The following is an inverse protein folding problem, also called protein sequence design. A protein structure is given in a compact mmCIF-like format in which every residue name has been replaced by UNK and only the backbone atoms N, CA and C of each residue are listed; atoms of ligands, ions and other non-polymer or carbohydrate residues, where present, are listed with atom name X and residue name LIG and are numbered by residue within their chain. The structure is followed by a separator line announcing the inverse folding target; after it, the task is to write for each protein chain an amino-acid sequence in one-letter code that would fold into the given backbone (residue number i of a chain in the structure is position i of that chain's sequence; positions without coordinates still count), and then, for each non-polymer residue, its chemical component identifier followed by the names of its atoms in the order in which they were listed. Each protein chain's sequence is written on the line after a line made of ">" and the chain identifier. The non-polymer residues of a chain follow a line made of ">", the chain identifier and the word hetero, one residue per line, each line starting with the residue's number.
data_IF_305743830343
#
_entry.id   IF_305743830343
#
_cell.length_a   1.000
_cell.length_b   1.000
_cell.length_c   1.000
_cell.angle_alpha   90.00
_cell.angle_beta   90.00
_cell.angle_gamma   90.00
#
_symmetry.space_group_name_H-M   'P 1'
#
loop_
_entity.id
_entity.type
_entity.pdbx_description
1 polymer ?
#
# COMPACT_ATOMS: atom_id res chain seq x y z
N UNK A 1 1.25 -13.50 -2.80
CA UNK A 1 0.41 -12.40 -1.68
C UNK A 1 -0.40 -11.33 -1.46
N UNK A 2 0.78 -10.45 -2.48
CA UNK A 2 0.24 -9.22 -2.70
C UNK A 2 -1.66 -8.84 -3.40
N UNK A 3 -1.64 -9.86 -4.20
CA UNK A 3 -2.95 -10.31 -4.83
C UNK A 3 -4.14 -10.34 -4.05
N UNK A 4 -3.93 -11.65 -3.07
CA UNK A 4 -4.84 -12.02 -1.81
C UNK A 4 -4.80 -10.71 -1.11
N UNK A 5 -3.89 -10.25 -0.49
CA UNK A 5 -4.16 -9.09 0.36
C UNK A 5 -5.16 -7.91 -0.45
N UNK A 6 -4.88 -7.58 -1.38
CA UNK A 6 -5.49 -6.41 -1.79
C UNK A 6 -6.84 -6.36 -2.68
N UNK A 7 -6.90 -7.73 -2.41
CA UNK A 7 -8.87 -8.60 -3.16
C UNK A 7 -9.29 -8.05 -2.16
N UNK A 8 -9.37 -7.82 -0.79
CA UNK A 8 -10.34 -7.32 0.39
C UNK A 8 -9.82 -6.05 0.74
N UNK A 9 -9.27 -5.35 0.05
CA UNK A 9 -9.43 -3.76 0.14
C UNK A 9 -10.55 -3.05 -0.27
N UNK A 10 -11.28 -3.57 -0.71
CA UNK A 10 -12.77 -2.53 -0.84
C UNK A 10 -13.64 -2.75 0.04
N UNK A 11 -13.36 -3.76 0.77
CA UNK A 11 -14.13 -4.45 2.33
C UNK A 11 -13.12 -3.22 3.45
N UNK A 12 -12.30 -2.48 3.46
CA UNK A 12 -11.57 -1.79 4.56
C UNK A 12 -11.91 -0.39 4.15
N UNK A 13 -12.77 0.35 5.32
CA UNK A 13 -13.41 1.48 5.25
C UNK A 13 -13.06 2.01 6.36
N UNK A 14 -13.94 3.42 6.92
CA UNK A 14 -14.10 4.00 8.17
C UNK A 14 -14.37 3.10 8.93
N UNK A 15 -13.63 2.29 10.60
CA UNK A 15 -14.32 2.01 11.42
C UNK A 15 -15.39 2.52 12.45
N UNK A 16 -15.16 3.71 11.98
CA UNK A 16 -16.00 4.68 13.04
C UNK A 16 -17.59 4.62 11.98
N UNK A 17 -17.93 4.52 10.88
CA UNK A 17 -19.51 4.31 10.20
C UNK A 17 -19.47 3.26 9.60
N UNK A 18 -18.40 2.23 9.33
CA UNK A 18 -18.84 0.82 8.80
C UNK A 18 -18.20 0.13 9.05
N UNK A 19 -19.18 -1.36 9.56
CA UNK A 19 -18.74 -2.33 9.87
C UNK A 19 -17.44 -3.46 9.07
N UNK A 20 -16.10 -3.20 10.16
CA UNK A 20 -14.88 -3.21 8.99
C UNK A 20 -14.39 -4.78 10.46
N UNK A 21 -14.71 -5.98 10.16
CA UNK A 21 -14.14 -7.09 10.63
C UNK A 21 -12.82 -6.79 10.97
N UNK A 22 -12.18 -6.19 11.11
CA UNK A 22 -10.35 -5.83 11.58
C UNK A 22 -9.91 -6.87 12.42
N UNK A 23 -10.90 -7.70 13.30
CA UNK A 23 -10.40 -8.91 14.47
C UNK A 23 -10.11 -9.96 13.41
N UNK A 24 -10.67 -10.15 12.53
CA UNK A 24 -10.69 -11.22 11.50
C UNK A 24 -9.50 -10.92 10.88
N UNK A 25 -9.75 -10.11 9.97
CA UNK A 25 -8.97 -9.78 8.73
C UNK A 25 -7.18 -9.48 9.49
N UNK A 26 -7.16 -9.69 10.64
CA UNK A 26 -5.61 -8.99 11.46
C UNK A 26 -5.32 -10.65 12.12
N UNK A 27 -5.97 -11.73 11.92
CA UNK A 27 -5.95 -13.08 12.54
C UNK A 27 -5.31 -13.99 12.14
N UNK A 28 -4.48 -14.33 13.21
CA UNK A 28 -3.76 -15.89 11.95
C UNK A 28 -4.32 -16.86 11.28
N UNK A 29 -5.55 -16.88 11.86
CA UNK A 29 -6.34 -18.14 11.01
C UNK A 29 -6.73 -17.31 10.24
N UNK A 30 -7.10 -16.22 9.86
CA UNK A 30 -7.54 -15.19 8.27
C UNK A 30 -6.13 -15.62 7.60
N UNK A 31 -5.02 -15.20 7.77
CA UNK A 31 -3.88 -14.89 7.77
C UNK A 31 -3.36 -16.59 6.93
N UNK A 32 -4.00 -17.76 7.67
CA UNK A 32 -3.38 -18.65 6.96
C UNK A 32 -4.27 -19.25 6.04
N UNK A 33 -6.00 -19.13 6.26
CA UNK A 33 -6.40 -19.35 5.49
C UNK A 33 -6.25 -18.80 3.64
N UNK A 34 -6.03 -17.46 4.06
CA UNK A 34 -5.13 -17.10 2.57
C UNK A 34 -4.45 -17.84 2.40
N UNK A 35 -3.11 -18.13 2.75
CA UNK A 35 -2.02 -18.68 2.97
C UNK A 35 -2.28 -19.61 1.93
N UNK A 36 -3.41 -20.72 2.03
CA UNK A 36 -3.43 -21.90 1.18
C UNK A 36 -4.50 -21.53 -0.01
N UNK A 37 -4.67 -20.30 -0.40
CA UNK A 37 -4.65 -20.11 -2.01
C UNK A 37 -3.97 -19.89 -2.56
N UNK A 38 -2.40 -19.30 -1.94
CA UNK A 38 -1.37 -18.93 -2.75
C UNK A 38 -0.41 -20.58 -3.10
N UNK A 39 -0.74 -20.65 -4.77
CA UNK A 39 -0.01 -21.43 -5.35
C UNK A 39 1.48 -20.97 -5.92
N UNK A 40 2.49 -22.30 -5.69
CA UNK A 40 3.91 -21.68 -5.99
C UNK A 40 4.35 -21.77 -7.96
N UNK A 41 3.44 -22.98 -8.36
CA UNK A 41 3.59 -23.33 -9.50
C UNK A 41 2.68 -22.66 -10.41
N UNK A 42 1.39 -21.56 -10.07
CA UNK A 42 0.67 -21.04 -10.70
C UNK A 42 0.34 -19.68 -10.44
N UNK A 43 -0.29 -18.60 -11.44
CA UNK A 43 -1.08 -17.59 -10.98
C UNK A 43 -2.08 -17.65 -10.64
N UNK A 44 -2.67 -17.10 -9.28
CA UNK A 44 -4.15 -17.49 -8.77
C UNK A 44 -4.63 -16.65 -10.48
N UNK A 45 -5.91 -17.17 -10.64
CA UNK A 45 -7.13 -16.54 -12.25
C UNK A 45 -7.66 -15.57 -11.29
N UNK A 46 -7.53 -14.42 -12.36
CA UNK A 46 -8.29 -12.91 -11.90
C UNK A 46 -9.66 -12.91 -11.63
N UNK A 47 -10.19 -14.01 -11.85
CA UNK A 47 -12.09 -13.98 -12.12
C UNK A 47 -12.03 -14.15 -10.89
N UNK A 48 -11.56 -14.66 -9.58
CA UNK A 48 -11.96 -15.37 -8.58
C UNK A 48 -11.83 -13.90 -7.52
N UNK A 49 -10.55 -12.85 -8.10
CA UNK A 49 -10.39 -11.56 -7.38
C UNK A 49 -10.50 -10.52 -7.80
N UNK A 50 -11.66 -9.67 -7.38
CA UNK A 50 -11.73 -8.34 -7.86
C UNK A 50 -10.22 -7.53 -6.77
N UNK A 51 -9.55 -6.69 -7.52
CA UNK A 51 -8.46 -6.12 -6.88
C UNK A 51 -8.71 -4.60 -7.20
N UNK A 52 -8.68 -3.86 -6.29
CA UNK A 52 -9.18 -2.48 -6.36
C UNK A 52 -7.65 -1.96 -6.48
N UNK A 53 -7.08 -1.34 -7.28
CA UNK A 53 -6.18 -0.76 -7.29
C UNK A 53 -6.11 0.93 -6.71
N UNK A 54 -5.51 1.68 -6.81
CA UNK A 54 -6.00 2.90 -6.89
C UNK A 54 -5.94 3.43 -7.97
N UNK A 55 -6.34 4.36 -8.44
CA UNK A 55 -6.29 5.01 -10.09
C UNK A 55 -5.38 5.59 -10.80
N UNK A 56 -5.65 5.36 -11.83
CA UNK A 56 -3.94 5.26 -12.88
C UNK A 56 -4.36 6.79 -12.49
N UNK A 57 -2.88 7.30 -12.61
CA UNK A 57 -2.34 8.39 -12.61
C UNK A 57 -2.19 9.43 -11.72
N UNK A 58 -2.67 8.73 -10.13
CA UNK A 58 -2.21 10.02 -9.46
C UNK A 58 -0.52 9.59 -8.96
N UNK A 59 0.23 10.90 -8.66
CA UNK A 59 0.94 11.37 -7.84
C UNK A 59 1.19 12.19 -6.74
N UNK A 60 0.60 10.85 -5.50
CA UNK A 60 0.70 11.14 -4.53
C UNK A 60 2.24 11.36 -4.02
N UNK A 61 2.02 12.59 -3.22
CA UNK A 61 3.15 13.24 -3.02
C UNK A 61 2.90 13.52 -0.87
N UNK A 62 4.22 13.07 -0.55
CA UNK A 62 4.01 12.90 1.52
C UNK A 62 5.35 13.35 1.71
N UNK A 63 4.76 13.02 3.10
CA UNK A 63 6.25 13.75 4.47
C UNK A 63 6.13 12.81 5.61
N UNK A 64 6.95 12.36 6.28
CA UNK A 64 7.40 11.41 7.23
C UNK A 64 8.56 12.01 7.82
N UNK A 65 8.34 12.25 9.05
CA UNK A 65 9.17 12.10 10.48
C UNK A 65 9.24 10.53 11.33
N UNK A 66 10.29 10.24 11.70
CA UNK A 66 10.69 9.33 12.71
C UNK A 66 11.14 9.79 13.45
N UNK A 67 10.75 9.94 14.84
CA UNK A 67 11.65 10.19 15.95
C UNK A 67 11.61 9.24 16.79
N UNK A 68 12.79 8.52 16.92
CA UNK A 68 13.03 7.30 18.24
C UNK A 68 14.24 8.29 19.84
N UNK A 69 13.31 8.76 21.00
CA UNK A 69 14.23 8.97 21.80
C UNK A 69 14.74 7.89 22.52
N UNK A 70 15.76 8.47 23.72
CA UNK A 70 16.69 8.04 24.42
C UNK A 70 16.37 6.57 25.38
N UNK A 71 15.07 6.83 25.92
CA UNK A 71 14.18 5.75 26.24
C UNK A 71 13.59 4.56 25.39
N UNK A 72 13.52 4.86 24.07
CA UNK A 72 13.13 4.23 23.31
C UNK A 72 11.81 4.01 22.87
N UNK A 73 11.18 5.52 23.19
CA UNK A 73 10.23 5.90 22.92
C UNK A 73 10.23 6.15 21.44
N UNK A 74 9.13 5.65 20.19
CA UNK A 74 8.61 5.84 19.04
C UNK A 74 7.68 7.09 18.59
N UNK A 75 8.03 7.66 17.95
CA UNK A 75 6.86 8.71 17.55
C UNK A 75 7.39 8.51 15.94
N UNK A 76 6.40 8.12 14.97
CA UNK A 76 5.89 8.75 13.56
C UNK A 76 4.90 9.39 12.88
N UNK A 77 5.04 10.51 12.49
CA UNK A 77 4.05 11.52 11.44
C UNK A 77 4.01 11.24 10.49
N UNK A 78 3.25 10.99 9.73
CA UNK A 78 3.33 11.00 8.17
C UNK A 78 2.25 11.92 7.91
N UNK A 79 2.26 12.85 6.96
CA UNK A 79 1.32 13.81 6.37
C UNK A 79 1.27 14.13 5.11
N UNK A 80 0.46 14.10 3.92
CA UNK A 80 0.16 14.21 2.57
C UNK A 80 -1.01 15.09 2.63
N UNK A 81 -0.78 16.16 1.85
CA UNK A 81 -1.44 16.66 0.78
C UNK A 81 -2.60 16.00 -0.29
N UNK A 82 -1.78 15.09 -0.75
CA UNK A 82 -2.71 13.92 -1.97
C UNK A 82 -1.25 14.67 -2.98
N UNK A 83 -2.30 15.56 -3.79
CA UNK A 83 -1.50 15.77 -4.91
C UNK A 83 -0.46 16.98 -4.13
N UNK A 84 1.09 17.40 -5.10
CA UNK A 84 1.93 18.42 -4.58
C UNK A 84 1.40 19.22 -4.25
N UNK A 85 0.44 19.80 -4.47
CA UNK A 85 -0.15 21.46 -3.78
C UNK A 85 -1.97 20.77 -3.20
N UNK A 86 -2.10 19.55 -2.57
CA UNK A 86 -3.03 19.25 -2.39
C UNK A 86 -5.10 19.47 -3.77
N UNK A 87 -5.67 20.68 -3.00
CA UNK A 87 -6.84 20.70 -3.50
C UNK A 87 -6.67 22.40 -4.34
N UNK A 88 -5.07 22.65 -4.38
CA UNK A 88 -4.70 24.31 -4.70
C UNK A 88 -5.43 25.04 -3.87
N UNK A 89 -6.32 24.86 -3.17
CA UNK A 89 -6.62 26.04 -2.13
C UNK A 89 -5.76 26.30 -0.48
N UNK A 90 -5.16 27.52 -0.83
CA UNK A 90 -4.65 28.23 0.07
C UNK A 90 -5.56 28.83 1.09
N UNK A 91 -4.91 28.22 2.28
CA UNK A 91 -5.71 29.04 3.66
C UNK A 91 -5.21 30.63 3.88
N UNK A 92 -6.19 31.61 3.53
CA UNK A 92 -5.96 33.12 3.84
C UNK A 92 -5.12 32.96 5.29
N UNK A 93 -4.09 33.54 5.49
CA UNK A 93 -3.83 34.02 6.50
C UNK A 93 -2.29 33.17 7.14
N UNK A 94 -2.89 31.45 7.10
CA UNK A 94 -2.41 30.62 7.33
C UNK A 94 -0.83 29.97 6.52
N UNK A 95 -1.20 30.30 5.66
CA UNK A 95 0.03 30.00 4.33
C UNK A 95 0.31 28.43 4.09
N UNK A 96 -0.85 27.42 4.37
CA UNK A 96 -0.68 25.96 4.16
C UNK A 96 -1.90 25.97 2.96
N UNK A 97 -1.61 24.85 2.20
CA UNK A 97 -2.46 24.38 1.27
C UNK A 97 -3.51 22.66 1.78
N UNK A 98 -4.58 22.95 1.48
CA UNK A 98 -5.85 22.36 2.01
C UNK A 98 -5.66 20.69 0.80
N UNK A 99 -4.99 19.54 2.02
CA UNK A 99 -5.56 18.69 0.63
C UNK A 99 -6.77 18.33 -0.07
N UNK A 100 -6.65 16.99 -1.37
CA UNK A 100 -7.36 16.15 -1.95
C UNK A 100 -7.82 15.42 -1.49
N UNK A 101 -7.77 14.82 -0.37
CA UNK A 101 -7.83 13.08 -0.04
C UNK A 101 -9.43 12.71 0.24
N UNK A 102 -10.58 13.23 -0.61
CA UNK A 102 -11.71 13.41 -0.84
C UNK A 102 -12.05 12.92 -1.87
N UNK A 103 -10.94 13.02 -3.03
CA UNK A 103 -10.43 11.93 -4.08
C UNK A 103 -10.18 10.89 -4.35
N UNK A 104 -10.14 10.06 -3.10
CA UNK A 104 -9.98 8.90 -2.93
C UNK A 104 -11.25 8.20 -2.64
N UNK A 105 -12.67 8.47 -2.75
CA UNK A 105 -13.73 8.29 -2.92
C UNK A 105 -14.01 7.86 -4.18
N UNK A 106 -15.21 7.69 -4.57
CA UNK A 106 -15.54 6.91 -6.16
C UNK A 106 -16.48 8.71 -6.12
N UNK A 107 -15.78 9.36 -7.35
CA UNK A 107 -16.34 10.96 -7.42
C UNK A 107 -17.51 10.51 -8.71
N UNK A 108 -18.08 9.59 -9.30
CA UNK A 108 -19.30 8.89 -9.78
C UNK A 108 -20.08 8.43 -8.93
N UNK A 109 -20.82 8.28 -8.21
CA UNK A 109 -22.06 7.66 -7.27
C UNK A 109 -23.12 7.04 -8.08
N UNK A 110 -23.07 7.24 -9.68
CA UNK A 110 -23.97 6.29 -10.11
C UNK A 110 -23.56 5.23 -10.69
N UNK A 111 -21.85 4.73 -10.54
CA UNK A 111 -21.23 3.55 -10.62
C UNK A 111 -21.02 3.20 -9.65
N UNK A 112 -21.30 3.34 -8.34
CA UNK A 112 -21.56 2.15 -6.93
C UNK A 112 -22.98 1.72 -7.12
N UNK A 113 -22.86 0.66 -7.00
CA UNK A 113 -24.26 -0.37 -7.27
C UNK A 113 -24.93 0.04 -5.37
N UNK A 114 -24.21 -0.11 -4.54
CA UNK A 114 -24.98 0.26 -3.43
C UNK A 114 -24.54 1.61 -2.46
N UNK A 115 -25.90 2.19 -2.68
CA UNK A 115 -25.78 3.57 -1.77
C UNK A 115 -25.44 3.79 -0.40
N UNK A 116 -25.03 2.87 -0.44
CA UNK A 116 -24.53 2.66 1.22
C UNK A 116 -22.55 2.13 1.70
N UNK A 117 -21.89 2.27 0.21
CA UNK A 117 -20.90 2.08 -0.11
C UNK A 117 -19.87 2.64 0.47
N UNK A 118 -18.82 2.41 1.31
CA UNK A 118 -17.86 3.38 1.98
C UNK A 118 -16.65 3.60 0.82
N UNK A 119 -17.08 3.40 -0.96
CA UNK A 119 -16.57 4.12 -1.58
C UNK A 119 -17.37 5.43 -2.12
N UNK A 120 -18.44 5.71 -1.57
CA UNK A 120 -19.22 7.31 -1.34
C UNK A 120 -18.53 8.02 -0.58
N UNK A 121 -18.45 9.48 -0.90
CA UNK A 121 -18.36 10.07 0.46
C UNK A 121 -19.66 10.61 1.08
N UNK A 122 -19.28 10.64 2.21
CA UNK A 122 -20.36 11.06 3.24
C UNK A 122 -19.64 12.02 5.13
N UNK A 123 -20.92 12.61 5.41
CA UNK A 123 -20.00 13.41 6.13
C UNK A 123 -19.42 12.78 7.31
N UNK A 124 -18.31 13.36 7.36
CA UNK A 124 -17.39 12.83 8.70
C UNK A 124 -17.02 11.78 8.31
N UNK A 125 -16.81 10.92 7.50
CA UNK A 125 -15.74 10.09 6.65
C UNK A 125 -14.16 10.37 6.47
N UNK A 126 -13.63 9.44 7.11
CA UNK A 126 -11.82 9.40 6.87
C UNK A 126 -11.64 9.10 5.32
N UNK A 127 -10.96 9.42 4.73
CA UNK A 127 -10.60 8.87 3.18
C UNK A 127 -9.30 7.76 3.75
N UNK A 128 -9.14 6.80 2.66
CA UNK A 128 -8.03 6.13 2.41
C UNK A 128 -6.93 7.08 2.73
N UNK A 129 -6.14 7.01 3.93
CA UNK A 129 -4.38 7.57 3.22
C UNK A 129 -3.95 6.69 2.53
N UNK A 130 -2.79 7.13 1.86
CA UNK A 130 -1.65 6.78 1.22
C UNK A 130 -0.16 6.48 2.41
N UNK A 131 -0.46 5.97 3.28
CA UNK A 131 0.94 6.50 4.59
C UNK A 131 0.76 4.49 5.17
N UNK A 132 1.86 4.43 5.08
CA UNK A 132 1.75 3.26 5.69
C UNK A 132 3.18 3.30 6.64
N UNK A 133 3.02 3.37 7.87
CA UNK A 133 3.81 3.72 9.17
C UNK A 133 3.65 2.15 10.06
N UNK A 134 5.04 1.92 9.81
CA UNK A 134 4.91 0.45 10.34
C UNK A 134 6.33 0.51 11.96
N UNK A 135 6.35 -0.47 12.93
CA UNK A 135 6.74 -0.36 13.80
C UNK A 135 7.67 -2.08 13.85
N UNK A 136 8.08 -2.74 14.22
CA UNK A 136 8.71 -4.27 13.85
C UNK A 136 9.29 -4.05 15.10
N UNK A 137 8.54 -5.18 15.98
CA UNK A 137 9.00 -5.71 17.12
C UNK A 137 9.86 -6.88 17.32
N UNK A 138 11.17 -7.01 17.51
CA UNK A 138 11.93 -8.47 18.00
C UNK A 138 12.37 -8.18 19.56
N UNK A 139 11.46 -9.79 20.13
CA UNK A 139 11.60 -10.26 21.50
C UNK A 139 11.30 -9.04 22.33
N UNK A 140 10.01 -8.26 22.19
CA UNK A 140 9.38 -7.13 22.66
C UNK A 140 10.17 -6.19 22.97
N UNK A 141 11.36 -5.64 21.97
CA UNK A 141 11.72 -4.37 21.94
C UNK A 141 11.20 -4.20 20.43
N UNK A 142 11.76 -2.61 20.25
CA UNK A 142 11.39 -1.92 18.94
C UNK A 142 12.97 -2.32 18.05
N UNK A 143 12.39 -2.87 16.84
CA UNK A 143 13.77 -3.42 16.30
C UNK A 143 14.30 -2.48 14.84
N UNK A 144 12.91 -2.40 13.82
CA UNK A 144 12.64 -1.57 12.61
C UNK A 144 11.02 -0.32 12.46
N UNK A 145 11.96 0.56 12.58
CA UNK A 145 10.72 1.54 12.15
C UNK A 145 10.60 2.52 10.43
N UNK A 146 9.50 1.87 9.65
CA UNK A 146 9.42 2.45 8.62
C UNK A 146 8.14 2.94 8.55
N UNK A 147 8.42 4.18 6.91
CA UNK A 147 7.22 4.27 6.81
C UNK A 147 7.52 4.61 5.00
N UNK A 148 6.40 4.25 4.64
CA UNK A 148 6.30 4.55 2.84
C UNK A 148 4.80 5.33 2.60
N UNK A 149 5.52 6.41 1.62
CA UNK A 149 4.16 7.26 0.96
C UNK A 149 4.51 7.16 -0.59
N UNK A 150 3.20 7.40 -1.22
CA UNK A 150 3.70 7.88 -2.70
C UNK A 150 2.58 6.91 -3.49
N UNK A 151 2.15 7.43 -5.10
CA UNK A 151 1.46 7.09 -5.45
C UNK A 151 1.10 4.98 -5.92
N UNK A 152 1.74 4.75 -5.40
CA UNK A 152 1.90 3.21 -5.33
C UNK A 152 1.02 2.80 -3.98
N UNK A 153 0.83 1.60 -3.58
CA UNK A 153 1.08 1.12 -2.27
C UNK A 153 1.68 1.15 -1.39
N UNK A 154 1.95 1.53 -0.23
CA UNK A 154 2.66 1.79 0.38
C UNK A 154 2.91 0.56 1.44
N UNK A 155 1.69 -0.28 1.80
CA UNK A 155 1.87 -1.66 2.39
C UNK A 155 3.02 -2.74 1.26
N UNK A 156 2.66 -2.52 -0.05
CA UNK A 156 3.48 -3.61 -0.97
C UNK A 156 4.86 -2.65 -0.72
N UNK A 157 5.13 -1.59 -0.76
CA UNK A 157 6.51 -0.96 -0.66
C UNK A 157 7.11 -1.67 0.36
N UNK A 158 6.40 -1.34 1.28
CA UNK A 158 6.93 -1.68 3.08
C UNK A 158 7.32 -3.61 2.77
N UNK A 159 6.20 -3.94 2.32
CA UNK A 159 6.45 -5.48 2.49
C UNK A 159 7.47 -5.62 1.50
N UNK A 160 8.46 -5.56 0.56
CA UNK A 160 9.51 -5.37 -0.16
C UNK A 160 10.86 -4.80 0.43
N UNK A 161 10.61 -3.77 1.24
CA UNK A 161 11.82 -3.40 1.91
C UNK A 161 11.73 -4.33 3.46
N UNK A 162 10.95 -4.99 3.61
CA UNK A 162 10.55 -5.95 5.11
C UNK A 162 11.57 -7.40 4.81
N UNK A 163 10.81 -8.03 3.05
CA UNK A 163 11.45 -9.21 2.86
C UNK A 163 12.73 -9.04 2.88
N UNK A 164 13.69 -8.07 1.97
CA UNK A 164 15.12 -7.31 2.38
C UNK A 164 15.81 -7.64 3.28
N UNK A 165 15.41 -6.66 4.50
CA UNK A 165 15.57 -6.35 5.60
C UNK A 165 15.62 -7.76 6.56
N UNK A 166 14.56 -8.32 6.98
CA UNK A 166 14.39 -9.21 7.61
C UNK A 166 14.67 -10.74 7.10
N UNK A 167 14.23 -11.25 5.45
CA UNK A 167 14.16 -12.29 5.64
C UNK A 167 15.86 -12.78 4.24
N UNK A 168 16.48 -11.61 3.87
CA UNK A 168 17.15 -11.67 3.31
C UNK A 168 18.19 -11.00 4.28
N UNK A 169 18.77 -10.85 5.01
CA UNK A 169 19.76 -10.19 6.33
C UNK A 169 19.81 -8.39 5.54
N UNK A 170 19.43 -7.81 4.40
CA UNK A 170 20.18 -6.67 3.74
C UNK A 170 20.31 -5.71 5.29
N UNK A 171 21.23 -4.58 4.49
CA UNK A 171 21.72 -3.30 5.57
C UNK A 171 20.01 -2.79 5.53
N UNK A 172 19.82 -1.34 6.23
CA UNK A 172 18.46 -0.82 5.98
C UNK A 172 18.90 0.31 5.16
N UNK A 173 19.90 0.42 4.03
CA UNK A 173 20.11 1.26 2.69
C UNK A 173 19.70 0.16 2.19
N UNK A 174 20.47 -0.61 1.61
CA UNK A 174 20.27 -1.72 1.07
C UNK A 174 19.01 -2.34 0.38
N UNK A 175 18.33 -2.58 1.88
CA UNK A 175 16.71 -2.99 1.40
C UNK A 175 15.57 -1.71 1.07
N UNK A 176 16.46 -0.59 1.26
CA UNK A 176 15.35 0.23 0.60
C UNK A 176 15.89 1.30 -0.79
N UNK A 177 17.06 0.75 -0.90
CA UNK A 177 17.49 0.56 -2.53
C UNK A 177 17.40 -0.32 -3.28
N UNK A 178 17.13 -1.77 -2.79
CA UNK A 178 16.84 -2.64 -3.79
C UNK A 178 15.54 -2.70 -4.59
N UNK A 179 15.62 -3.04 -5.85
CA UNK A 179 14.70 -2.52 -6.65
C UNK A 179 13.06 -3.58 -6.52
N UNK A 180 12.04 -3.18 -6.83
CA UNK A 180 10.75 -3.28 -6.32
C UNK A 180 9.96 -4.03 -7.06
N UNK A 181 9.20 -4.73 -6.80
CA UNK A 181 8.24 -5.15 -7.46
C UNK A 181 6.67 -5.04 -6.67
N UNK A 182 5.38 -4.93 -7.49
CA UNK A 182 4.21 -4.51 -7.20
C UNK A 182 3.56 -5.15 -7.91
N UNK A 183 2.21 -5.57 -7.34
CA UNK A 183 0.67 -5.96 -8.36
C UNK A 183 0.06 -4.52 -8.36
N UNK A 184 -0.41 -4.43 -9.41
CA UNK A 184 -1.46 -2.88 -9.76
C UNK A 184 -2.09 -3.97 -10.75
N UNK A 185 -3.77 -3.68 -10.79
CA UNK A 185 -4.71 -4.39 -12.13
C UNK A 185 -3.94 -5.70 -12.66
N UNK A 186 -3.86 -6.43 -11.71
CA UNK A 186 -3.40 -7.86 -11.60
C UNK A 186 -2.01 -7.93 -12.38
N UNK A 187 -1.30 -6.55 -12.98
CA UNK A 187 -0.14 -6.69 -13.47
C UNK A 187 1.04 -6.22 -12.44
N UNK A 188 2.19 -7.64 -12.70
CA UNK A 188 3.42 -7.17 -11.77
C UNK A 188 4.36 -6.36 -12.59
N UNK A 189 4.40 -5.16 -12.12
CA UNK A 189 5.41 -3.95 -12.11
C UNK A 189 6.71 -3.88 -11.68
N UNK A 190 7.84 -4.16 -11.85
CA UNK A 190 8.90 -4.24 -11.35
C UNK A 190 9.57 -3.22 -11.58
N UNK A 191 10.64 -2.58 -11.01
CA UNK A 191 11.68 -1.70 -11.57
C UNK A 191 12.72 -2.30 -12.31
N UNK A 192 13.40 -1.23 -12.94
CA UNK A 192 14.56 -1.80 -13.52
C UNK A 192 15.81 -2.73 -13.28
N UNK A 193 15.86 -2.77 -12.26
CA UNK A 193 17.28 -3.80 -11.73
C UNK A 193 16.32 -4.67 -11.15
N UNK A 194 14.95 -5.68 -11.24
CA UNK A 194 14.14 -6.70 -11.28
C UNK A 194 14.03 -6.97 -12.73
N UNK A 195 13.32 -5.96 -13.65
CA UNK A 195 13.09 -6.16 -14.66
C UNK A 195 14.16 -6.69 -15.99
N UNK A 196 15.42 -6.08 -15.91
CA UNK A 196 15.95 -6.31 -16.80
C UNK A 196 16.63 -7.65 -16.82
N UNK A 197 16.89 -8.47 -15.80
CA UNK A 197 16.82 -9.86 -15.03
C UNK A 197 15.85 -10.60 -15.93
N UNK A 198 16.56 -11.29 -16.85
CA UNK A 198 15.64 -12.08 -18.25
C UNK A 198 15.31 -12.84 -17.31
N UNK A 199 16.05 -13.89 -16.80
CA UNK A 199 15.48 -15.15 -16.13
C UNK A 199 14.48 -15.34 -15.45
N UNK A 200 14.25 -14.33 -14.07
CA UNK A 200 13.25 -13.59 -13.72
C UNK A 200 11.91 -13.87 -14.11
N UNK A 201 12.06 -12.62 -15.42
CA UNK A 201 11.41 -12.45 -16.00
C UNK A 201 10.30 -13.40 -16.75
N UNK A 202 10.89 -14.20 -17.20
CA UNK A 202 11.12 -15.65 -18.36
C UNK A 202 10.63 -16.37 -16.91
N UNK A 203 10.62 -16.61 -15.87
CA UNK A 203 10.31 -17.27 -15.35
C UNK A 203 8.52 -16.96 -14.53
N UNK A 204 8.73 -15.56 -14.41
CA UNK A 204 7.47 -15.07 -14.14
C UNK A 204 6.40 -15.07 -14.74
N UNK A 205 6.66 -15.24 -16.12
CA UNK A 205 5.89 -15.31 -17.28
C UNK A 205 5.79 -17.04 -17.23
N UNK A 206 6.34 -17.74 -17.43
CA UNK A 206 5.89 -18.71 -17.54
C UNK A 206 4.89 -19.73 -16.65
N UNK A 207 4.86 -18.79 -15.33
CA UNK A 207 3.68 -19.28 -14.43
C UNK A 207 2.59 -18.30 -14.62
N UNK A 208 2.64 -17.43 -16.05
CA UNK A 208 1.34 -16.79 -16.34
C UNK A 208 0.96 -15.35 -15.78
N UNK A 209 2.05 -14.80 -15.29
CA UNK A 209 1.98 -13.43 -14.69
C UNK A 209 2.40 -12.61 -15.77
N UNK A 210 1.31 -11.66 -15.97
CA UNK A 210 1.60 -10.09 -16.91
C UNK A 210 2.59 -9.15 -16.26
N UNK A 211 3.76 -8.89 -16.50
CA UNK A 211 5.20 -8.18 -16.45
C UNK A 211 5.12 -7.10 -17.24
N UNK A 212 5.38 -5.88 -16.42
CA UNK A 212 5.16 -4.42 -17.02
C UNK A 212 6.77 -3.97 -16.08
N UNK A 213 7.58 -3.21 -16.52
CA UNK A 213 8.64 -2.13 -16.66
C UNK A 213 8.07 -1.02 -15.85
N UNK A 214 8.52 -0.84 -14.45
CA UNK A 214 8.43 0.81 -14.00
C UNK A 214 9.58 1.09 -13.81
N UNK A 215 9.45 2.90 -13.80
CA UNK A 215 11.18 3.34 -13.72
C UNK A 215 11.01 3.46 -12.19
N UNK A 216 10.36 3.45 -11.32
CA UNK A 216 10.31 3.67 -9.90
C UNK A 216 8.93 3.31 -9.15
N UNK A 217 9.09 2.70 -8.15
CA UNK A 217 7.90 2.29 -6.96
C UNK A 217 7.71 2.79 -5.40
N UNK A 218 7.67 3.80 -5.45
CA UNK A 218 7.35 4.15 -4.07
C UNK A 218 8.71 4.75 -3.63
N UNK A 219 8.48 5.63 -3.04
CA UNK A 219 9.35 6.00 -1.82
C UNK A 219 9.28 5.86 -0.24
#
# INVERSE_FOLDING_TARGET
>A
AQKVAFSYRTGVADPDLFDVPLKELLSDAWAQNRRSVIQFDQVIKSDEMKVAGPEKGRKRVGSSVMIVDARGNIAILAATLGDAFGSALKVPGYGFFLNDLLTDFNANPSSVKDPQSAELISGGQRPRGPEAPAVIFKNGKPSLVLNAYGPDDPAAVLLNIMVQKIDLGASCSGAVDSPRLLVRDRVFRMESGLYDQEMIRLKLGLLGHTIEKEETIGF
#
